data_IF_499883600620
#
_entry.id   IF_499883600620
#
_cell.length_a   1.000
_cell.length_b   1.000
_cell.length_c   1.000
_cell.angle_alpha   90.00
_cell.angle_beta   90.00
_cell.angle_gamma   90.00
#
_symmetry.space_group_name_H-M   'P 1'
#
loop_
_entity.id
_entity.type
_entity.pdbx_description
1 polymer ?
#
# COMPACT_ATOMS: atom_id res chain seq x y z
N UNK A 1 22.67 -37.67 -6.20
CA UNK A 1 21.74 -37.28 -7.34
C UNK A 1 22.46 -35.96 -7.58
N UNK A 2 22.97 -35.24 -8.95
CA UNK A 2 23.37 -34.34 -8.99
C UNK A 2 22.11 -33.39 -9.32
N UNK A 3 21.69 -32.10 -8.52
CA UNK A 3 20.75 -31.29 -9.27
C UNK A 3 20.88 -30.42 -10.26
N UNK A 4 21.68 -30.94 -11.07
CA UNK A 4 21.87 -30.65 -12.58
C UNK A 4 20.60 -30.00 -13.21
N UNK A 5 20.43 -28.22 -13.01
CA UNK A 5 19.33 -27.51 -13.60
C UNK A 5 18.56 -26.32 -12.70
N UNK A 6 18.89 -26.59 -11.52
CA UNK A 6 18.38 -26.08 -10.33
C UNK A 6 18.65 -24.42 -10.45
N UNK A 7 18.15 -23.72 -10.53
CA UNK A 7 18.99 -22.00 -10.57
C UNK A 7 18.37 -21.26 -9.75
N UNK A 8 19.14 -20.81 -8.37
CA UNK A 8 18.59 -20.20 -7.03
C UNK A 8 18.74 -18.92 -6.91
N UNK A 9 18.16 -17.98 -6.33
CA UNK A 9 18.16 -16.65 -6.18
C UNK A 9 19.95 -16.44 -5.47
N UNK A 10 20.97 -15.67 -5.60
CA UNK A 10 22.00 -15.88 -4.89
C UNK A 10 22.22 -14.75 -4.10
N UNK A 11 20.78 -14.56 -3.83
CA UNK A 11 20.23 -13.68 -2.65
C UNK A 11 20.43 -14.35 -0.60
N UNK A 12 20.72 -14.07 0.09
CA UNK A 12 20.11 -14.95 1.10
C UNK A 12 18.58 -14.98 1.53
N UNK A 13 18.20 -16.02 1.97
CA UNK A 13 16.34 -16.74 2.24
C UNK A 13 16.04 -15.17 2.76
N UNK A 14 14.66 -14.46 2.43
CA UNK A 14 14.26 -13.24 3.51
C UNK A 14 13.17 -13.86 4.08
N UNK A 15 12.82 -13.72 5.36
CA UNK A 15 11.78 -13.94 6.42
C UNK A 15 10.46 -12.59 5.62
N UNK A 16 9.44 -13.40 5.01
CA UNK A 16 8.43 -12.74 4.55
C UNK A 16 7.43 -12.36 6.05
N UNK A 17 7.28 -11.32 6.43
CA UNK A 17 6.50 -11.52 7.61
C UNK A 17 4.91 -11.72 7.07
N UNK A 18 4.25 -12.18 8.44
CA UNK A 18 2.85 -12.02 8.54
C UNK A 18 1.94 -10.81 8.87
N UNK A 19 1.87 -10.22 7.88
CA UNK A 19 1.35 -8.74 8.27
C UNK A 19 0.36 -8.07 7.05
N UNK A 20 -0.38 -7.91 6.88
CA UNK A 20 -1.23 -6.94 6.27
C UNK A 20 -0.12 -6.09 5.28
N UNK A 21 -0.28 -6.55 3.77
CA UNK A 21 -0.29 -5.59 2.49
C UNK A 21 0.51 -4.01 3.56
N UNK A 22 -0.85 -3.71 3.06
CA UNK A 22 -1.09 -1.78 3.71
C UNK A 22 0.00 -1.41 4.99
N UNK A 23 -0.01 -2.14 5.68
CA UNK A 23 0.85 -2.49 7.77
C UNK A 23 2.19 -2.43 6.98
N UNK A 24 2.49 -3.22 6.16
CA UNK A 24 3.89 -3.62 5.69
C UNK A 24 4.83 -2.83 4.92
N UNK A 25 3.48 -1.83 4.15
CA UNK A 25 4.02 -1.02 3.22
C UNK A 25 4.27 0.41 4.03
N UNK A 26 3.55 0.92 4.79
CA UNK A 26 3.61 1.88 5.93
C UNK A 26 4.15 1.70 6.71
N UNK A 27 4.63 0.76 7.12
CA UNK A 27 5.06 0.55 8.62
C UNK A 27 5.89 1.77 9.03
N UNK A 28 6.81 2.41 8.36
CA UNK A 28 7.74 3.40 8.70
C UNK A 28 7.22 4.95 8.43
N UNK A 29 5.74 5.17 8.04
CA UNK A 29 5.29 6.25 7.87
C UNK A 29 5.13 7.30 9.00
N UNK A 30 5.02 6.97 10.23
CA UNK A 30 5.65 8.05 11.11
C UNK A 30 6.95 8.29 11.19
N UNK A 31 7.55 7.47 11.13
CA UNK A 31 9.15 8.03 10.92
C UNK A 31 9.57 9.04 9.74
N UNK A 32 8.78 8.53 8.87
CA UNK A 32 8.41 9.66 7.55
C UNK A 32 7.64 10.84 6.89
N UNK A 33 6.91 11.12 8.04
CA UNK A 33 5.57 11.59 8.17
C UNK A 33 5.40 13.09 6.42
N UNK A 34 6.78 13.72 7.18
CA UNK A 34 6.85 15.04 6.42
C UNK A 34 7.31 14.60 4.88
N UNK A 35 8.10 13.69 4.51
CA UNK A 35 8.97 12.89 2.88
C UNK A 35 7.15 12.71 2.13
N UNK A 36 8.43 13.12 1.21
CA UNK A 36 7.05 13.06 0.07
C UNK A 36 7.07 11.44 -0.30
N UNK A 37 5.71 10.96 -0.66
CA UNK A 37 5.51 9.38 -0.54
C UNK A 37 4.98 9.33 -2.22
N UNK A 38 3.96 10.50 -2.43
CA UNK A 38 3.05 10.35 -4.01
C UNK A 38 3.38 11.37 -4.44
N UNK A 39 4.12 11.91 -5.79
CA UNK A 39 4.06 13.11 -6.26
C UNK A 39 3.20 12.71 -8.00
N UNK A 40 1.84 13.16 -7.98
CA UNK A 40 1.24 13.52 -9.48
C UNK A 40 2.44 14.19 -10.12
N UNK A 41 3.26 13.36 -11.13
CA UNK A 41 4.50 13.75 -12.17
C UNK A 41 3.76 14.98 -12.88
N UNK A 42 2.54 15.42 -13.35
CA UNK A 42 1.74 16.27 -14.39
C UNK A 42 1.15 17.05 -13.49
N UNK A 43 1.00 17.72 -12.07
CA UNK A 43 0.62 18.47 -11.83
C UNK A 43 1.58 18.89 -10.28
N UNK A 44 2.81 18.27 -10.48
CA UNK A 44 3.54 18.57 -9.08
C UNK A 44 3.11 18.31 -7.91
N UNK A 45 1.44 18.24 -7.49
CA UNK A 45 0.88 17.58 -6.02
C UNK A 45 1.74 16.57 -5.88
N UNK A 46 1.99 16.68 -4.54
CA UNK A 46 2.46 15.56 -3.46
C UNK A 46 1.80 15.52 -2.43
N UNK A 47 1.36 14.09 -2.13
CA UNK A 47 0.83 13.91 -0.49
C UNK A 47 2.60 12.55 -0.05
N UNK A 48 2.63 13.66 1.19
CA UNK A 48 3.35 12.78 2.24
C UNK A 48 2.90 11.77 2.86
N UNK A 49 4.41 11.22 3.52
CA UNK A 49 3.97 9.52 4.11
C UNK A 49 2.48 10.24 5.27
N UNK A 50 2.71 11.16 6.28
CA UNK A 50 1.54 11.07 6.96
C UNK A 50 0.15 11.66 6.38
N UNK A 51 0.33 12.14 5.55
CA UNK A 51 -0.97 12.92 4.18
C UNK A 51 -1.55 11.26 4.24
N UNK A 52 -0.79 10.65 3.15
CA UNK A 52 -1.31 9.76 2.12
C UNK A 52 -2.02 8.53 3.55
N UNK A 53 -1.32 8.35 4.59
CA UNK A 53 -1.18 7.23 5.52
C UNK A 53 -2.75 7.66 6.50
N UNK A 54 -2.86 8.95 6.95
CA UNK A 54 -4.18 9.86 6.94
C UNK A 54 -5.41 9.71 6.14
N UNK A 55 -5.12 9.51 4.87
CA UNK A 55 -6.22 9.57 3.90
C UNK A 55 -6.89 8.20 4.18
N UNK A 56 -5.78 7.18 4.02
CA UNK A 56 -6.39 5.69 3.88
C UNK A 56 -6.93 5.06 4.99
N UNK A 57 -6.81 5.73 6.39
CA UNK A 57 -7.42 5.51 7.56
C UNK A 57 -8.87 5.98 7.35
N UNK A 58 -8.76 6.93 7.14
CA UNK A 58 -10.41 8.31 6.76
C UNK A 58 -11.25 7.10 5.95
N UNK A 59 -10.59 6.70 4.82
CA UNK A 59 -11.39 6.09 3.63
C UNK A 59 -11.92 4.95 3.92
N UNK A 60 -10.66 4.14 4.89
CA UNK A 60 -11.44 2.54 5.33
C UNK A 60 -12.24 2.69 6.67
N UNK A 61 -11.88 3.60 7.50
CA UNK A 61 -13.15 4.19 8.44
C UNK A 61 -14.20 4.62 7.91
N UNK A 62 -14.73 5.36 6.79
CA UNK A 62 -15.94 5.75 6.06
C UNK A 62 -16.49 4.67 5.51
N UNK A 63 -15.65 3.76 4.74
CA UNK A 63 -16.19 2.62 4.22
C UNK A 63 -16.47 1.36 5.21
N UNK A 64 -16.37 1.00 6.28
CA UNK A 64 -16.30 0.44 7.42
C UNK A 64 -17.31 0.71 8.05
N UNK A 65 -17.54 2.25 7.93
CA UNK A 65 -19.16 2.82 8.59
C UNK A 65 -20.00 2.75 7.59
N UNK A 66 -20.06 2.23 6.24
CA UNK A 66 -20.83 1.96 5.45
C UNK A 66 -21.15 0.32 5.13
N UNK A 67 -20.68 -0.39 6.45
CA UNK A 67 -20.91 -1.97 5.94
C UNK A 67 -20.28 -2.32 5.08
N UNK A 68 -19.62 -1.78 4.29
CA UNK A 68 -17.92 -2.34 3.52
C UNK A 68 -16.95 -3.32 4.34
N UNK A 69 -16.78 -4.40 3.99
CA UNK A 69 -15.81 -4.77 4.56
C UNK A 69 -14.79 -6.56 3.93
N UNK A 70 -14.65 -7.42 4.77
CA UNK A 70 -13.85 -8.29 4.02
C UNK A 70 -15.04 -9.31 3.41
N UNK A 71 -14.32 -9.43 2.11
CA UNK A 71 -15.30 -10.74 1.36
C UNK A 71 -16.00 -9.59 0.05
N UNK A 72 -16.29 -8.49 0.49
CA UNK A 72 -16.56 -7.54 -0.24
C UNK A 72 -15.63 -6.75 -1.79
N UNK A 73 -16.30 -6.66 -3.14
CA UNK A 73 -15.24 -6.43 -4.29
C UNK A 73 -15.67 -4.87 -4.11
N UNK A 74 -14.45 -4.43 -4.34
CA UNK A 74 -14.47 -2.69 -4.67
C UNK A 74 -13.89 -2.73 -5.83
N UNK A 75 -14.47 -2.08 -6.71
CA UNK A 75 -13.95 -1.21 -8.26
C UNK A 75 -13.50 -0.10 -7.92
N UNK A 76 -12.04 0.06 -8.84
CA UNK A 76 -11.31 0.97 -8.80
C UNK A 76 -10.93 1.56 -10.60
N UNK A 77 -12.00 2.35 -10.73
CA UNK A 77 -12.19 3.48 -12.25
C UNK A 77 -11.30 4.52 -11.99
N UNK A 78 -10.21 4.31 -12.53
CA UNK A 78 -9.02 5.91 -12.22
C UNK A 78 -7.93 6.22 -12.82
N UNK A 79 -7.65 6.87 -13.40
CA UNK A 79 -6.02 7.48 -14.03
C UNK A 79 -4.90 7.29 -12.98
N UNK A 80 -3.60 7.32 -12.90
CA UNK A 80 -2.67 7.00 -12.16
C UNK A 80 -2.57 8.44 -11.12
N UNK A 81 -3.59 8.59 -10.58
CA UNK A 81 -3.39 9.76 -9.36
C UNK A 81 -3.23 9.10 -8.04
N UNK A 82 -2.88 10.07 -6.92
CA UNK A 82 -2.59 9.82 -5.35
C UNK A 82 -3.86 9.00 -4.74
N UNK A 83 -4.91 9.78 -5.36
CA UNK A 83 -6.27 8.89 -4.49
C UNK A 83 -6.21 7.48 -5.35
N UNK A 84 -5.63 7.07 -6.31
CA UNK A 84 -5.63 5.41 -6.56
C UNK A 84 -5.08 4.60 -5.56
N UNK A 85 -4.25 4.86 -5.03
CA UNK A 85 -3.20 4.47 -3.71
C UNK A 85 -4.32 4.59 -2.46
N UNK A 86 -4.62 5.55 -2.20
CA UNK A 86 -5.48 5.94 -0.87
C UNK A 86 -6.56 4.86 -0.98
N UNK A 87 -7.39 4.79 -2.35
CA UNK A 87 -8.45 3.85 -2.25
C UNK A 87 -8.06 2.56 -2.58
N UNK A 88 -6.89 1.94 -2.85
CA UNK A 88 -6.63 0.28 -3.03
C UNK A 88 -6.11 0.42 -0.85
N UNK A 89 -5.28 1.22 -0.77
CA UNK A 89 -4.60 0.51 0.43
C UNK A 89 -5.43 0.78 1.60
N UNK A 90 -6.81 1.65 1.40
CA UNK A 90 -7.78 1.47 2.41
C UNK A 90 -8.89 0.52 2.34
N UNK A 91 -8.96 -0.30 1.66
CA UNK A 91 -9.98 -1.59 1.05
C UNK A 91 -8.51 -2.78 1.48
N UNK A 92 -7.88 -2.75 1.21
CA UNK A 92 -6.47 -3.81 1.55
C UNK A 92 -5.76 -4.20 2.80
N UNK A 93 -6.77 -2.81 3.98
CA UNK A 93 -5.83 -2.68 5.28
C UNK A 93 -7.40 -3.71 6.35
#
# INVERSE_FOLDING_TARGET
MDQAGIITSPFPTVTIPDLAFTDYVYQRAAELADKPALIDGSSGRTLTYGQITGAIRLVAASLAARGFGKGDVFAIYSPNLPEYAVAFHAVAT
#
